data_IF_245596433675
#
_entry.id   IF_245596433675
#
_cell.length_a   1.000
_cell.length_b   1.000
_cell.length_c   1.000
_cell.angle_alpha   90.00
_cell.angle_beta   90.00
_cell.angle_gamma   90.00
#
_symmetry.space_group_name_H-M   'P 1'
#
loop_
_entity.id
_entity.type
_entity.pdbx_description
1 polymer ?
#
# COMPACT_ATOMS: atom_id res chain seq x y z
N UNK A 1 22.79 -30.06 -2.96
CA UNK A 1 21.60 -30.49 -1.60
C UNK A 1 21.48 -29.06 -1.28
N UNK A 2 19.71 -29.17 -1.23
CA UNK A 2 18.84 -27.82 -0.41
C UNK A 2 18.66 -29.03 1.23
N UNK A 3 19.71 -27.79 1.98
CA UNK A 3 19.97 -28.25 3.33
C UNK A 3 18.37 -28.94 3.40
N UNK A 4 18.21 -29.84 4.57
CA UNK A 4 17.57 -30.71 5.31
C UNK A 4 15.82 -29.83 5.86
N UNK A 5 16.31 -28.34 5.94
CA UNK A 5 15.71 -27.42 6.46
C UNK A 5 14.97 -26.49 5.56
N UNK A 6 15.22 -25.95 4.62
CA UNK A 6 14.46 -25.80 3.55
C UNK A 6 13.94 -25.90 2.50
N UNK A 7 12.44 -25.89 2.44
CA UNK A 7 11.29 -25.97 1.56
C UNK A 7 11.64 -24.50 0.37
N UNK A 8 11.59 -24.70 -0.71
CA UNK A 8 11.29 -23.69 -1.59
C UNK A 8 10.76 -24.09 -3.28
N UNK A 9 9.99 -23.01 -3.26
CA UNK A 9 9.04 -23.45 -4.50
C UNK A 9 9.07 -22.09 -5.75
N UNK A 10 9.28 -22.39 -6.85
CA UNK A 10 9.38 -21.75 -7.96
C UNK A 10 8.41 -21.31 -8.65
N UNK A 11 7.84 -20.44 -9.17
CA UNK A 11 6.74 -20.51 -10.37
C UNK A 11 7.38 -19.21 -11.54
N UNK A 12 6.54 -19.89 -12.60
CA UNK A 12 6.69 -19.82 -13.91
C UNK A 12 5.49 -18.98 -14.30
N UNK A 13 5.26 -17.32 -14.12
CA UNK A 13 4.00 -16.36 -14.12
C UNK A 13 2.92 -17.21 -15.48
N UNK A 14 1.95 -17.31 -15.82
CA UNK A 14 1.41 -17.81 -16.92
C UNK A 14 1.27 -16.41 -17.47
N UNK A 15 0.73 -16.30 -18.95
CA UNK A 15 0.48 -15.49 -19.62
C UNK A 15 -0.16 -14.15 -19.39
N UNK A 16 -1.32 -14.70 -18.57
CA UNK A 16 -2.22 -13.71 -17.75
C UNK A 16 -1.60 -12.99 -16.35
N UNK A 17 -0.43 -13.24 -16.29
CA UNK A 17 0.33 -12.62 -14.93
C UNK A 17 0.67 -11.16 -14.74
N UNK A 18 0.88 -10.64 -16.12
CA UNK A 18 0.94 -8.95 -16.34
C UNK A 18 -0.68 -8.60 -16.15
N UNK A 19 -1.71 -9.24 -15.99
CA UNK A 19 -2.91 -8.71 -15.65
C UNK A 19 -2.83 -8.45 -14.28
N UNK A 20 -2.19 -9.01 -13.28
CA UNK A 20 -2.04 -8.63 -11.80
C UNK A 20 -0.98 -7.63 -11.25
N UNK A 21 -1.68 -7.09 -10.18
CA UNK A 21 -0.48 -6.03 -9.93
C UNK A 21 1.04 -6.25 -9.15
N UNK A 22 0.87 -7.63 -8.52
CA UNK A 22 1.86 -8.19 -7.69
C UNK A 22 2.01 -9.61 -8.05
N UNK A 23 3.33 -9.94 -8.18
CA UNK A 23 3.86 -11.77 -8.47
C UNK A 23 5.04 -12.11 -7.29
N UNK A 24 4.54 -13.40 -7.14
CA UNK A 24 5.82 -14.29 -6.08
C UNK A 24 6.27 -15.19 -7.38
N UNK A 25 7.93 -15.19 -7.67
CA UNK A 25 8.50 -16.10 -8.50
C UNK A 25 8.90 -17.10 -7.60
N UNK A 26 9.12 -16.74 -6.59
CA UNK A 26 9.55 -17.76 -5.56
C UNK A 26 8.75 -17.93 -3.76
N UNK A 27 8.88 -18.47 -3.08
CA UNK A 27 8.72 -18.41 -1.64
C UNK A 27 9.35 -19.88 -1.14
N UNK A 28 9.01 -19.78 0.29
CA UNK A 28 9.46 -21.01 0.84
C UNK A 28 9.33 -20.86 2.48
N UNK A 29 10.03 -21.96 3.11
CA UNK A 29 10.33 -21.94 4.36
C UNK A 29 11.67 -22.36 4.78
N UNK A 30 12.09 -21.60 6.26
CA UNK A 30 13.39 -22.53 5.99
C UNK A 30 13.39 -22.25 7.18
N UNK A 31 14.39 -23.25 8.20
CA UNK A 31 15.32 -23.59 9.82
C UNK A 31 16.65 -22.65 9.26
N UNK A 32 16.63 -21.99 10.33
CA UNK A 32 18.30 -21.43 10.16
C UNK A 32 19.02 -21.55 11.25
N UNK A 33 20.61 -21.94 11.45
CA UNK A 33 20.70 -22.65 12.60
C UNK A 33 21.86 -21.21 12.95
N UNK A 34 22.55 -21.19 14.42
CA UNK A 34 23.38 -19.87 14.52
C UNK A 34 24.74 -19.87 14.30
N UNK A 35 25.24 -21.59 13.40
CA UNK A 35 26.35 -21.60 13.09
C UNK A 35 26.46 -21.50 11.49
N UNK A 36 25.35 -21.56 11.07
CA UNK A 36 25.20 -21.34 9.53
C UNK A 36 26.09 -19.82 9.20
N UNK A 37 26.44 -19.92 7.88
CA UNK A 37 27.01 -19.12 7.07
C UNK A 37 25.65 -17.78 6.65
N UNK A 38 25.73 -16.33 6.91
CA UNK A 38 24.96 -15.15 6.48
C UNK A 38 24.66 -15.35 4.76
N UNK A 39 23.62 -15.41 5.09
CA UNK A 39 22.84 -15.04 3.23
C UNK A 39 23.21 -13.86 2.83
N UNK A 40 23.37 -14.19 1.84
CA UNK A 40 23.85 -12.64 0.99
C UNK A 40 23.62 -12.63 -0.54
N UNK A 41 22.26 -13.40 -0.92
CA UNK A 41 21.94 -14.15 -1.63
C UNK A 41 20.95 -12.88 -2.83
N UNK A 42 21.28 -12.67 -3.77
CA UNK A 42 20.67 -11.52 -4.85
C UNK A 42 19.60 -12.58 -5.83
N UNK A 43 18.34 -12.66 -4.96
CA UNK A 43 17.28 -13.31 -6.61
C UNK A 43 16.54 -12.29 -6.68
N UNK A 44 15.90 -11.39 -5.93
CA UNK A 44 15.03 -10.55 -6.63
C UNK A 44 15.02 -9.21 -6.09
N UNK A 45 14.27 -8.24 -6.62
CA UNK A 45 14.70 -6.83 -5.97
C UNK A 45 14.12 -6.68 -4.79
N UNK A 46 12.88 -7.16 -4.52
CA UNK A 46 11.43 -7.77 -3.38
C UNK A 46 11.77 -8.77 -3.03
N UNK A 47 11.95 -8.94 -1.75
CA UNK A 47 12.04 -9.88 -0.47
C UNK A 47 11.53 -9.78 0.50
N UNK A 48 10.25 -10.66 0.96
CA UNK A 48 9.58 -10.42 2.36
C UNK A 48 10.13 -11.60 3.03
N UNK A 49 10.41 -11.39 4.34
CA UNK A 49 10.48 -12.75 5.26
C UNK A 49 9.46 -12.39 6.64
N UNK A 50 9.21 -13.52 7.25
CA UNK A 50 8.02 -13.01 8.57
C UNK A 50 8.93 -14.28 9.31
N UNK A 51 8.89 -14.02 10.83
CA UNK A 51 9.76 -14.64 11.61
C UNK A 51 8.01 -15.66 12.47
N UNK A 52 8.69 -17.11 12.12
CA UNK A 52 7.91 -17.86 12.68
C UNK A 52 7.87 -17.88 14.17
N UNK A 53 9.51 -18.67 14.62
CA UNK A 53 10.27 -18.54 15.78
C UNK A 53 11.13 -18.09 15.91
N UNK A 54 12.01 -18.17 17.01
CA UNK A 54 13.50 -18.05 17.08
C UNK A 54 13.34 -16.04 16.97
N UNK A 55 14.87 -15.62 16.13
CA UNK A 55 15.35 -14.94 16.13
C UNK A 55 16.42 -14.30 14.75
N UNK A 56 16.46 -13.70 13.64
CA UNK A 56 16.81 -13.22 12.72
C UNK A 56 17.49 -12.07 12.97
N UNK A 57 18.85 -12.19 12.74
CA UNK A 57 20.16 -10.95 12.79
C UNK A 57 19.39 -10.39 11.06
N UNK A 58 19.73 -9.28 10.56
CA UNK A 58 19.36 -8.65 9.65
C UNK A 58 20.29 -7.38 9.62
N UNK A 59 21.41 -7.55 8.95
CA UNK A 59 22.26 -6.34 8.75
C UNK A 59 22.00 -5.79 7.29
N UNK A 60 21.80 -4.54 7.09
CA UNK A 60 21.53 -3.87 5.79
C UNK A 60 22.29 -2.15 5.60
N UNK A 61 22.90 -2.02 5.33
CA UNK A 61 23.66 -0.88 5.06
C UNK A 61 24.52 -0.19 6.17
N UNK A 62 25.03 -1.43 7.20
CA UNK A 62 25.94 -0.99 8.05
C UNK A 62 24.84 -0.51 9.64
N UNK A 63 22.91 -1.32 9.35
CA UNK A 63 22.60 -1.11 10.61
C UNK A 63 21.92 -2.63 10.92
N UNK A 64 21.68 -2.80 12.07
CA UNK A 64 21.26 -3.95 12.34
C UNK A 64 20.26 -3.95 13.12
N UNK A 65 19.10 -4.97 12.76
CA UNK A 65 17.88 -5.22 13.28
C UNK A 65 17.55 -6.82 13.84
N UNK A 66 16.63 -6.93 14.56
CA UNK A 66 16.43 -8.17 15.40
C UNK A 66 15.09 -8.43 14.72
N UNK A 67 14.78 -9.39 13.83
CA UNK A 67 13.62 -9.95 13.92
C UNK A 67 13.14 -11.26 14.69
N UNK A 68 12.35 -10.64 15.28
CA UNK A 68 11.37 -11.69 16.33
C UNK A 68 10.22 -12.25 15.86
N UNK A 69 9.65 -13.34 16.67
CA UNK A 69 8.23 -13.85 16.32
C UNK A 69 7.46 -12.95 16.04
N UNK A 70 6.30 -13.09 14.86
CA UNK A 70 5.43 -12.12 14.27
C UNK A 70 6.50 -10.91 13.62
N UNK A 71 7.44 -10.61 13.32
CA UNK A 71 7.87 -9.36 12.55
C UNK A 71 7.50 -9.84 11.44
N UNK A 72 7.66 -9.09 10.50
CA UNK A 72 8.19 -9.32 8.78
C UNK A 72 9.20 -7.91 8.74
N UNK A 73 10.52 -8.73 7.88
CA UNK A 73 11.22 -7.89 7.22
C UNK A 73 10.84 -7.90 5.24
N UNK A 74 11.09 -6.07 4.90
CA UNK A 74 11.17 -6.18 3.40
C UNK A 74 12.63 -5.55 3.42
N UNK A 75 12.62 -6.58 2.59
CA UNK A 75 14.76 -6.11 1.64
C UNK A 75 14.42 -6.12 0.07
N UNK A 76 15.03 -5.10 -0.30
CA UNK A 76 16.00 -5.07 -1.72
C UNK A 76 17.00 -5.42 -1.81
N UNK A 77 17.05 -6.85 -2.50
CA UNK A 77 18.28 -7.15 -2.46
C UNK A 77 19.37 -6.69 -3.82
N UNK A 78 18.75 -6.17 -4.53
CA UNK A 78 19.47 -5.22 -5.39
C UNK A 78 20.44 -4.15 -4.67
N UNK A 79 20.44 -4.16 -3.13
CA UNK A 79 21.51 -3.46 -2.06
C UNK A 79 22.28 -4.57 -1.55
N UNK A 80 23.49 -4.04 -0.48
CA UNK A 80 24.31 -5.47 0.16
C UNK A 80 23.48 -5.01 1.38
N UNK A 81 22.89 -6.59 1.52
CA UNK A 81 22.38 -7.03 3.05
C UNK A 81 23.05 -8.28 3.43
N UNK A 82 22.78 -8.73 4.26
CA UNK A 82 22.68 -10.02 4.98
C UNK A 82 21.83 -10.55 6.30
N UNK A 83 21.53 -11.99 6.04
CA UNK A 83 20.59 -12.12 7.41
C UNK A 83 21.20 -13.81 7.87
N UNK A 84 20.85 -14.23 9.25
CA UNK A 84 20.85 -15.20 9.63
C UNK A 84 20.18 -15.08 10.51
N UNK A 85 20.11 -16.65 11.35
CA UNK A 85 20.05 -16.57 12.74
C UNK A 85 20.52 -15.65 13.66
N UNK A 86 20.30 -15.66 14.62
CA UNK A 86 21.22 -14.50 15.81
C UNK A 86 21.87 -15.44 16.87
N UNK A 87 22.80 -15.37 16.81
CA UNK A 87 24.04 -16.12 17.72
C UNK A 87 23.67 -16.84 19.07
N UNK A 88 22.68 -15.78 19.53
CA UNK A 88 22.19 -16.12 20.78
C UNK A 88 20.65 -16.47 20.70
N UNK A 89 20.25 -17.49 19.31
CA UNK A 89 18.95 -17.49 19.08
C UNK A 89 19.24 -19.30 19.44
N UNK A 90 18.55 -20.53 19.51
CA UNK A 90 18.52 -21.84 18.99
C UNK A 90 18.40 -21.97 17.78
N UNK A 91 17.46 -21.45 17.15
CA UNK A 91 17.08 -21.31 15.71
C UNK A 91 16.31 -20.08 15.24
N UNK A 92 16.18 -20.21 14.01
CA UNK A 92 15.41 -18.76 13.80
C UNK A 92 14.69 -19.35 12.39
N UNK A 93 13.48 -19.54 12.36
CA UNK A 93 12.37 -20.04 11.61
C UNK A 93 11.62 -19.10 10.99
N UNK A 94 11.54 -18.98 9.44
CA UNK A 94 10.75 -18.04 9.05
C UNK A 94 10.36 -18.78 7.46
N UNK A 95 9.24 -17.82 7.40
CA UNK A 95 8.64 -17.78 5.64
C UNK A 95 9.26 -16.56 4.84
N UNK A 96 9.50 -17.41 3.46
CA UNK A 96 9.61 -16.04 2.62
C UNK A 96 8.98 -16.27 1.60
N UNK A 97 9.34 -15.05 0.49
CA UNK A 97 9.33 -14.72 -0.48
C UNK A 97 9.91 -13.87 -1.45
N UNK A 98 10.37 -13.80 -2.87
CA UNK A 98 10.59 -12.66 -3.84
C UNK A 98 9.62 -12.30 -4.57
N UNK A 99 9.38 -11.16 -4.37
CA UNK A 99 7.94 -10.42 -5.23
C UNK A 99 8.69 -9.32 -5.91
N UNK A 100 7.53 -8.99 -7.29
CA UNK A 100 7.88 -8.09 -8.48
C UNK A 100 6.48 -7.70 -8.24
N UNK A 101 5.85 -6.56 -8.72
CA UNK A 101 5.31 -5.95 -9.07
C UNK A 101 4.89 -4.19 -9.46
N UNK A 102 3.94 -4.37 -10.31
CA UNK A 102 3.53 -2.57 -10.38
C UNK A 102 3.25 -1.53 -9.06
N UNK A 103 4.03 -0.68 -8.80
CA UNK A 103 4.61 0.46 -7.86
C UNK A 103 5.05 -0.26 -6.48
N UNK A 104 5.55 -1.43 -6.65
CA UNK A 104 6.17 -1.56 -5.38
C UNK A 104 7.02 -1.11 -5.13
N UNK A 105 8.20 -0.48 -6.08
CA UNK A 105 9.35 0.77 -5.49
C UNK A 105 8.85 1.89 -4.80
N UNK A 106 7.05 2.35 -5.61
CA UNK A 106 6.66 3.42 -4.71
C UNK A 106 6.31 3.25 -3.39
N UNK A 107 5.85 2.22 -3.24
CA UNK A 107 5.23 1.75 -1.97
C UNK A 107 6.62 1.75 -0.96
N UNK A 108 7.42 0.91 -1.40
CA UNK A 108 8.71 0.58 -0.94
C UNK A 108 9.53 2.20 -0.27
N UNK A 109 9.58 2.92 -1.00
CA UNK A 109 9.90 4.44 -0.60
C UNK A 109 8.82 5.16 0.19
N UNK A 110 7.80 4.88 0.00
CA UNK A 110 6.48 5.71 0.78
C UNK A 110 6.36 5.74 2.21
N UNK A 111 6.60 3.84 2.25
CA UNK A 111 6.91 3.06 3.95
C UNK A 111 8.07 3.38 4.35
N UNK A 112 9.31 4.30 3.34
CA UNK A 112 10.79 4.64 4.04
C UNK A 112 11.20 2.88 4.21
N UNK A 113 11.08 2.12 3.85
CA UNK A 113 11.40 0.64 4.05
C UNK A 113 13.61 0.26 4.54
N UNK A 114 13.73 1.59 3.51
CA UNK A 114 15.06 1.73 3.36
C UNK A 114 15.68 2.17 4.49
N UNK A 115 15.05 2.80 5.31
CA UNK A 115 15.60 2.97 6.46
C UNK A 115 14.99 1.85 7.88
N UNK A 116 13.93 1.49 7.43
CA UNK A 116 13.13 0.74 8.65
C UNK A 116 12.69 -0.52 7.93
N UNK A 117 13.35 -1.38 7.33
CA UNK A 117 13.09 -2.94 7.02
C UNK A 117 11.87 -3.50 7.37
N UNK A 118 12.29 -3.45 9.31
CA UNK A 118 11.34 -4.45 10.08
C UNK A 118 10.13 -3.63 10.28
N UNK A 119 9.01 -4.60 10.08
CA UNK A 119 7.65 -4.55 10.61
C UNK A 119 7.30 -4.49 11.40
N UNK A 120 6.29 -4.79 12.41
CA UNK A 120 4.90 -5.16 13.04
C UNK A 120 3.50 -5.39 12.31
N UNK A 121 3.57 -6.09 12.26
CA UNK A 121 2.11 -6.36 11.29
C UNK A 121 0.54 -6.06 12.03
N UNK A 122 -0.22 -5.71 11.42
CA UNK A 122 -0.94 -5.15 12.27
C UNK A 122 -2.15 -6.22 13.05
N UNK A 123 -1.74 -7.38 12.61
CA UNK A 123 -2.27 -8.93 12.60
C UNK A 123 -1.58 -9.79 12.17
N UNK A 124 -0.42 -10.50 13.17
CA UNK A 124 0.70 -11.23 12.53
C UNK A 124 0.19 -12.48 12.47
N UNK A 125 -1.43 -12.98 12.77
CA UNK A 125 -1.45 -14.68 12.28
C UNK A 125 -1.90 -14.21 10.76
N UNK A 126 -2.81 -12.94 10.30
CA UNK A 126 -2.86 -12.89 8.92
C UNK A 126 -1.42 -12.69 7.98
N UNK A 127 -0.70 -12.01 8.76
CA UNK A 127 0.54 -12.23 7.87
C UNK A 127 1.34 -13.12 7.53
N UNK A 128 1.51 -13.89 8.49
CA UNK A 128 2.24 -15.48 8.58
C UNK A 128 0.98 -16.50 7.44
N UNK A 129 -0.52 -15.93 7.79
CA UNK A 129 -1.17 -17.05 6.29
C UNK A 129 -0.76 -16.67 5.04
N UNK A 130 -1.09 -14.98 5.17
CA UNK A 130 -0.82 -14.70 3.73
C UNK A 130 0.48 -15.94 3.16
N UNK A 131 1.15 -15.93 3.73
CA UNK A 131 2.93 -16.49 3.19
C UNK A 131 2.59 -17.64 3.09
N UNK A 132 1.83 -18.59 3.86
CA UNK A 132 1.58 -19.66 3.32
C UNK A 132 0.56 -19.92 2.60
N UNK A 133 -0.47 -19.09 2.35
CA UNK A 133 -1.24 -19.00 0.69
C UNK A 133 -0.28 -18.73 -0.29
N UNK A 134 0.59 -17.92 -0.16
CA UNK A 134 1.68 -18.15 -1.57
C UNK A 134 2.67 -19.27 -1.86
N UNK A 135 2.97 -19.97 -0.27
CA UNK A 135 3.38 -20.99 -0.66
C UNK A 135 2.83 -22.81 -1.44
N UNK A 136 1.75 -22.14 -0.71
CA UNK A 136 1.08 -23.62 -1.06
C UNK A 136 0.37 -23.20 -2.72
N UNK A 137 -0.35 -21.93 -2.99
CA UNK A 137 -0.16 -21.41 -4.50
C UNK A 137 0.53 -21.74 -5.54
N UNK A 138 1.61 -21.71 -4.92
CA UNK A 138 3.20 -22.08 -5.68
C UNK A 138 3.49 -23.43 -6.22
N UNK A 139 2.77 -23.98 -5.17
CA UNK A 139 2.73 -26.12 -5.11
C UNK A 139 1.71 -26.22 -6.16
N UNK A 140 0.37 -25.46 -5.77
CA UNK A 140 -0.71 -26.48 -6.40
C UNK A 140 -0.81 -25.80 -7.88
N UNK A 141 0.24 -24.66 -8.32
CA UNK A 141 -0.51 -24.57 -9.88
C UNK A 141 -1.13 -24.43 -10.22
N UNK A 142 -2.24 -23.99 -9.93
CA UNK A 142 -3.36 -23.72 -10.59
C UNK A 142 -3.74 -23.08 -11.74
N UNK A 143 -5.17 -22.70 -12.30
CA UNK A 143 -4.83 -21.54 -13.67
C UNK A 143 -4.98 -20.44 -12.53
N UNK A 144 -5.64 -20.23 -11.17
CA UNK A 144 -5.62 -19.12 -10.36
C UNK A 144 -4.59 -18.72 -9.72
N UNK A 145 -3.87 -19.45 -10.03
CA UNK A 145 -2.52 -19.29 -9.13
C UNK A 145 -1.49 -17.96 -9.25
N UNK A 146 -1.42 -17.25 -9.88
CA UNK A 146 -1.64 -15.62 -10.57
C UNK A 146 -2.06 -14.85 -9.56
N UNK A 147 -3.82 -15.19 -9.83
CA UNK A 147 -4.33 -14.49 -9.47
C UNK A 147 -4.37 -14.02 -7.58
N UNK A 148 -4.55 -15.31 -7.46
CA UNK A 148 -4.15 -15.86 -5.81
C UNK A 148 -3.36 -15.00 -4.95
N UNK A 149 -2.55 -15.45 -6.05
CA UNK A 149 -0.64 -14.93 -5.45
C UNK A 149 -1.05 -13.22 -4.96
N UNK A 150 -1.33 -12.49 -6.26
CA UNK A 150 -1.36 -11.46 -5.89
C UNK A 150 -2.26 -10.51 -4.75
N UNK A 151 -3.32 -11.47 -4.60
CA UNK A 151 -4.58 -10.93 -4.41
C UNK A 151 -3.62 -11.37 -2.36
N UNK A 152 -2.97 -12.06 -2.29
CA UNK A 152 -2.19 -12.42 -0.84
C UNK A 152 -1.24 -11.78 -0.78
N UNK A 153 -0.64 -11.23 -1.37
CA UNK A 153 0.81 -10.15 -1.74
C UNK A 153 0.21 -8.73 -1.46
N UNK A 154 -1.36 -8.48 -1.67
CA UNK A 154 -1.82 -7.26 -2.09
C UNK A 154 -2.43 -7.20 -0.23
N UNK A 155 -2.98 -8.32 0.04
CA UNK A 155 -3.19 -8.16 1.76
C UNK A 155 -2.12 -8.22 2.41
N UNK A 156 -1.04 -8.49 2.18
CA UNK A 156 0.12 -8.46 2.93
C UNK A 156 0.48 -7.15 3.20
N UNK A 157 0.69 -6.79 1.86
CA UNK A 157 1.60 -5.11 2.02
C UNK A 157 0.36 -4.26 2.64
N UNK A 158 -0.83 -4.60 2.54
CA UNK A 158 -2.02 -3.76 3.61
C UNK A 158 -1.57 -4.02 4.99
N UNK A 159 -1.69 -5.17 5.22
CA UNK A 159 -1.22 -5.57 6.44
C UNK A 159 -0.16 -4.61 7.15
N UNK A 160 0.96 -5.27 6.55
CA UNK A 160 2.70 -4.03 6.88
C UNK A 160 2.28 -3.40 7.00
N UNK A 161 1.89 -2.40 6.06
CA UNK A 161 1.62 -0.75 6.04
C UNK A 161 0.65 -0.05 7.06
N UNK A 162 -0.48 -0.66 7.63
CA UNK A 162 -1.57 -0.15 8.40
C UNK A 162 -0.59 0.40 9.77
N UNK A 163 0.26 -0.48 10.71
CA UNK A 163 0.47 0.11 11.53
C UNK A 163 1.65 1.75 11.38
N UNK A 164 2.37 1.55 10.41
CA UNK A 164 3.25 2.82 9.86
C UNK A 164 2.45 3.75 9.57
N UNK A 165 1.19 3.63 8.87
CA UNK A 165 0.37 4.95 8.52
C UNK A 165 -0.22 5.24 9.68
N UNK A 166 -0.42 4.63 10.55
CA UNK A 166 -1.42 4.99 11.67
C UNK A 166 -0.44 5.92 12.65
N UNK A 167 1.01 5.32 12.93
CA UNK A 167 2.23 5.51 13.49
C UNK A 167 2.61 7.30 12.31
N UNK A 168 2.89 6.95 10.95
CA UNK A 168 3.11 8.30 10.90
C UNK A 168 1.87 9.49 11.52
N UNK A 169 0.71 8.94 11.02
CA UNK A 169 -0.16 10.22 11.71
C UNK A 169 0.02 10.56 13.52
N UNK A 170 0.72 9.56 13.91
CA UNK A 170 1.40 10.34 15.32
C UNK A 170 2.62 10.59 15.69
N UNK A 171 3.97 10.44 14.65
CA UNK A 171 5.35 11.01 14.69
C UNK A 171 5.01 12.29 14.34
N UNK A 172 4.30 12.41 13.34
CA UNK A 172 4.40 14.21 13.44
C UNK A 172 3.44 14.74 14.33
N UNK A 173 3.65 15.67 15.34
CA UNK A 173 2.95 15.52 16.29
C UNK A 173 1.34 14.93 16.25
N UNK A 174 0.26 14.44 16.87
CA UNK A 174 -0.46 13.86 17.35
C UNK A 174 -1.64 14.56 16.76
N UNK A 175 -1.37 15.48 16.99
CA UNK A 175 -2.54 17.18 16.59
C UNK A 175 -2.44 17.43 15.40
N UNK A 176 -1.40 16.54 14.41
CA UNK A 176 -0.84 17.17 12.94
C UNK A 176 -1.68 16.54 12.01
N UNK A 177 -1.85 15.00 11.97
CA UNK A 177 -2.48 14.13 11.31
C UNK A 177 -4.14 14.24 11.64
N UNK A 178 -4.23 14.96 12.95
CA UNK A 178 -5.60 14.92 13.01
C UNK A 178 -6.40 16.68 12.34
N UNK A 179 -5.34 16.87 12.16
CA UNK A 179 -5.64 18.64 11.14
C UNK A 179 -6.39 18.27 9.88
N UNK A 180 -5.13 16.95 9.05
CA UNK A 180 -5.29 16.51 8.31
C UNK A 180 -7.19 16.16 7.65
N UNK A 181 -6.97 15.28 8.43
CA UNK A 181 -8.29 14.23 8.60
C UNK A 181 -9.45 15.41 9.30
N UNK A 182 -9.39 16.51 10.19
CA UNK A 182 -10.89 17.48 10.39
C UNK A 182 -10.84 18.39 9.03
N UNK A 183 -9.66 18.35 7.92
CA UNK A 183 -10.11 19.37 7.28
C UNK A 183 -11.06 18.22 6.08
N UNK A 184 -10.51 16.83 5.87
CA UNK A 184 -11.42 15.55 5.03
C UNK A 184 -12.66 16.03 5.61
N UNK A 185 -12.71 15.57 6.72
CA UNK A 185 -14.49 15.44 6.93
C UNK A 185 -15.02 16.27 7.20
N UNK A 186 -15.30 17.82 7.35
CA UNK A 186 -15.34 19.17 7.33
C UNK A 186 -15.99 19.01 5.47
N UNK A 187 -15.22 18.86 4.44
CA UNK A 187 -15.02 18.96 3.01
C UNK A 187 -16.43 17.95 2.59
N UNK A 188 -16.13 16.45 3.20
CA UNK A 188 -17.44 15.47 2.97
C UNK A 188 -18.15 15.70 3.33
N UNK A 189 -18.39 16.68 4.64
CA UNK A 189 -19.94 16.28 5.02
C UNK A 189 -20.26 18.02 4.55
N UNK A 190 -19.92 19.05 3.55
CA UNK A 190 -20.31 19.63 2.68
C UNK A 190 -19.52 20.01 1.58
N UNK A 191 -19.77 19.66 0.62
CA UNK A 191 -18.94 18.88 -0.50
C UNK A 191 -19.16 19.99 -1.37
N UNK A 192 -20.61 20.98 -1.25
CA UNK A 192 -21.16 21.50 -2.16
C UNK A 192 -20.85 23.24 -1.86
N UNK A 193 -20.32 23.33 -0.42
CA UNK A 193 -19.63 25.08 0.22
C UNK A 193 -18.57 25.21 -0.29
N UNK A 194 -18.11 26.57 -1.26
CA UNK A 194 -17.32 27.27 -2.13
C UNK A 194 -16.03 27.17 -0.58
N UNK A 195 -15.50 25.85 -0.94
CA UNK A 195 -14.05 26.13 0.12
C UNK A 195 -13.47 26.94 -0.44
N UNK A 196 -12.54 27.53 0.89
CA UNK A 196 -10.97 28.37 0.12
C UNK A 196 -9.98 27.81 0.55
N UNK A 197 -9.23 27.71 0.33
CA UNK A 197 -7.62 27.10 1.08
C UNK A 197 -7.36 27.73 2.20
N UNK A 198 -7.88 29.07 2.57
CA UNK A 198 -7.70 29.60 3.76
C UNK A 198 -8.50 29.13 5.18
N UNK A 199 -10.30 29.20 4.44
CA UNK A 199 -11.29 28.32 5.35
C UNK A 199 -10.23 26.86 5.98
N UNK A 200 -9.57 26.25 4.72
CA UNK A 200 -9.10 24.72 4.82
C UNK A 200 -7.92 24.39 6.10
N UNK A 201 -7.42 25.83 6.02
CA UNK A 201 -6.04 26.34 6.36
C UNK A 201 -6.53 26.20 8.04
N UNK A 202 -7.35 27.41 8.35
CA UNK A 202 -8.18 27.61 9.49
C UNK A 202 -8.29 26.59 10.46
N UNK A 203 -9.13 25.71 9.29
CA UNK A 203 -9.64 24.33 10.25
C UNK A 203 -8.67 23.40 10.75
N UNK A 204 -7.55 23.22 9.68
CA UNK A 204 -6.50 22.64 10.34
C UNK A 204 -5.40 23.38 11.26
N UNK A 205 -5.78 24.65 11.58
CA UNK A 205 -4.95 25.07 12.43
C UNK A 205 -3.32 25.41 12.17
N UNK A 206 -3.60 25.38 10.31
CA UNK A 206 -2.03 25.60 9.67
C UNK A 206 -2.23 27.10 8.77
N UNK A 207 -0.98 27.43 8.35
CA UNK A 207 -0.91 28.51 7.04
C UNK A 207 -1.27 27.58 5.75
N UNK A 208 -1.97 28.63 4.81
CA UNK A 208 -1.51 27.76 3.52
C UNK A 208 -0.86 26.99 2.73
N UNK A 209 0.65 27.31 2.81
CA UNK A 209 1.36 26.78 2.56
C UNK A 209 2.25 25.27 3.31
N UNK A 210 1.53 25.82 4.66
CA UNK A 210 1.74 24.14 5.75
C UNK A 210 0.81 23.23 5.16
N UNK A 211 -0.47 23.93 5.15
CA UNK A 211 -1.49 23.18 4.53
C UNK A 211 -1.55 22.16 2.90
N UNK A 212 -1.02 23.19 2.24
CA UNK A 212 -0.55 22.52 0.97
C UNK A 212 0.59 21.32 0.60
N UNK A 213 1.72 21.79 1.63
CA UNK A 213 2.73 20.63 1.92
C UNK A 213 2.55 19.41 2.86
N UNK A 214 1.59 19.55 3.69
CA UNK A 214 1.14 18.58 4.62
C UNK A 214 -0.17 17.45 3.53
N UNK A 215 -0.88 18.11 3.14
CA UNK A 215 -1.93 17.71 2.50
C UNK A 215 -1.31 16.84 1.25
N UNK A 216 -0.39 17.47 0.53
CA UNK A 216 0.54 16.48 -0.79
C UNK A 216 1.12 15.71 -0.02
N UNK A 217 1.92 15.71 1.21
CA UNK A 217 2.61 14.03 1.67
C UNK A 217 1.70 13.70 2.26
N UNK A 218 0.56 13.51 2.79
CA UNK A 218 -0.10 12.90 3.03
C UNK A 218 -1.30 12.25 2.25
N UNK A 219 -1.71 12.88 1.37
CA UNK A 219 -2.70 12.48 0.58
C UNK A 219 -2.21 12.43 -1.12
N UNK A 220 -1.25 12.67 -1.31
CA UNK A 220 -0.61 12.77 -3.12
C UNK A 220 -0.87 14.13 -3.36
N UNK A 221 -2.01 14.88 -3.13
CA UNK A 221 -2.09 15.59 -4.13
C UNK A 221 -2.32 16.96 -2.92
N UNK A 222 -3.01 18.25 -4.07
CA UNK A 222 -3.10 19.45 -3.56
C UNK A 222 -4.63 19.51 -2.97
N UNK A 223 -4.96 20.15 -1.64
CA UNK A 223 -6.65 20.45 -1.09
C UNK A 223 -7.59 20.71 -2.22
N UNK A 224 -7.40 21.51 -2.89
CA UNK A 224 -8.20 21.83 -3.84
C UNK A 224 -8.23 20.94 -5.14
N UNK A 225 -7.26 20.17 -5.47
CA UNK A 225 -7.63 18.91 -6.13
C UNK A 225 -7.96 17.80 -5.68
N UNK A 226 -8.10 18.02 -4.68
CA UNK A 226 -8.48 17.10 -3.89
C UNK A 226 -10.07 16.87 -3.56
N UNK A 227 -10.55 18.28 -3.54
CA UNK A 227 -12.08 18.84 -3.55
C UNK A 227 -12.80 18.56 -4.90
N UNK A 228 -12.18 18.77 -5.74
CA UNK A 228 -12.37 18.39 -6.91
C UNK A 228 -12.88 17.33 -7.51
N UNK A 229 -11.92 16.30 -6.92
CA UNK A 229 -12.24 14.62 -6.87
C UNK A 229 -13.31 14.36 -6.46
N UNK A 230 -13.10 14.58 -5.09
CA UNK A 230 -14.60 14.19 -4.31
C UNK A 230 -15.79 14.82 -5.05
N UNK A 231 -15.51 15.73 -5.42
CA UNK A 231 -17.36 16.41 -5.62
C UNK A 231 -17.36 16.09 -7.69
N UNK A 232 -16.75 15.36 -8.35
CA UNK A 232 -16.77 14.43 -9.42
C UNK A 232 -17.01 13.30 -8.83
N UNK A 233 -16.45 12.34 -7.84
CA UNK A 233 -17.08 10.93 -7.20
C UNK A 233 -18.44 11.17 -7.12
N UNK A 234 -18.74 12.42 -6.80
CA UNK A 234 -20.03 12.78 -5.96
C UNK A 234 -21.19 12.83 -7.47
N UNK A 235 -20.57 13.37 -8.06
CA UNK A 235 -21.05 13.58 -9.42
C UNK A 235 -21.80 12.28 -10.13
N UNK A 236 -20.93 11.29 -10.18
CA UNK A 236 -20.80 9.91 -10.66
C UNK A 236 -22.02 8.94 -10.34
N UNK A 237 -21.69 9.67 -8.87
CA UNK A 237 -22.88 8.87 -8.09
C UNK A 237 -24.41 8.57 -8.77
N UNK A 238 -24.86 10.53 -8.40
CA UNK A 238 -25.85 11.17 -8.52
C UNK A 238 -26.26 11.21 -9.95
N UNK A 239 -25.33 10.84 -11.02
CA UNK A 239 -25.37 11.24 -12.62
C UNK A 239 -26.05 9.20 -12.98
N UNK A 240 -26.11 8.57 -12.21
CA UNK A 240 -26.82 7.06 -12.66
C UNK A 240 -27.95 7.29 -11.95
N UNK A 241 -28.54 7.67 -11.17
CA UNK A 241 -29.42 7.78 -10.94
C UNK A 241 -30.63 8.23 -11.98
N UNK A 242 -32.30 7.96 -12.15
CA UNK A 242 -32.77 7.83 -12.92
C UNK A 242 -33.69 9.13 -13.39
N UNK A 243 -33.56 10.40 -14.33
CA UNK A 243 -34.05 11.16 -14.40
C UNK A 243 -32.96 12.25 -13.66
N UNK A 244 -32.28 11.85 -13.23
CA UNK A 244 -30.97 13.40 -12.75
C UNK A 244 -30.54 13.98 -13.90
N UNK A 245 -30.91 15.48 -13.85
CA UNK A 245 -30.49 16.65 -14.45
C UNK A 245 -28.87 17.14 -14.19
N UNK A 246 -28.36 16.93 -15.40
CA UNK A 246 -26.67 17.18 -15.23
C UNK A 246 -26.81 18.89 -14.37
N UNK A 247 -27.65 19.82 -14.52
CA UNK A 247 -27.10 20.77 -14.09
C UNK A 247 -27.58 20.92 -12.11
N UNK A 248 -28.73 20.30 -11.99
CA UNK A 248 -28.57 19.85 -10.68
C UNK A 248 -28.10 19.19 -10.18
N UNK A 249 -27.30 18.25 -10.88
CA UNK A 249 -26.02 17.64 -10.04
C UNK A 249 -25.11 18.38 -9.91
N UNK A 250 -24.67 19.01 -10.83
CA UNK A 250 -23.85 20.37 -10.72
C UNK A 250 -23.60 21.42 -9.35
N UNK A 251 -24.65 21.60 -9.17
CA UNK A 251 -25.28 22.47 -7.70
C UNK A 251 -25.16 21.86 -7.32
N UNK A 252 -25.51 20.30 -6.93
CA UNK A 252 -25.31 19.76 -5.53
C UNK A 252 -24.17 19.52 -5.21
N UNK A 253 -22.98 20.02 -6.57
CA UNK A 253 -21.82 18.84 -5.77
C UNK A 253 -20.88 20.25 -5.84
N UNK A 254 -21.55 21.63 -5.96
CA UNK A 254 -21.28 23.08 -5.31
C UNK A 254 -20.12 23.53 -6.37
N UNK A 255 -21.09 23.45 -8.04
CA UNK A 255 -20.46 24.50 -9.06
C UNK A 255 -21.57 24.72 -9.11
N UNK A 256 -21.42 26.27 -9.17
CA UNK A 256 -22.51 27.39 -9.64
C UNK A 256 -22.49 27.49 -11.13
N UNK A 257 -21.34 26.78 -12.05
CA UNK A 257 -21.45 26.94 -13.71
C UNK A 257 -21.40 25.57 -14.06
N UNK A 258 -22.36 25.01 -14.47
CA UNK A 258 -22.82 23.78 -15.19
C UNK A 258 -21.74 23.51 -16.25
N UNK A 259 -21.00 24.59 -17.16
CA UNK A 259 -20.21 24.52 -17.93
C UNK A 259 -18.69 24.45 -17.23
N UNK A 260 -18.39 24.76 -16.56
CA UNK A 260 -17.34 24.81 -15.21
C UNK A 260 -17.12 23.20 -14.82
N UNK A 261 -18.45 22.65 -14.44
CA UNK A 261 -18.44 21.35 -14.08
C UNK A 261 -18.61 20.53 -15.10
N UNK A 262 -18.82 20.42 -16.08
CA UNK A 262 -18.85 19.65 -17.17
C UNK A 262 -17.46 19.42 -18.08
N UNK A 263 -16.75 20.72 -17.85
CA UNK A 263 -15.33 20.37 -18.33
C UNK A 263 -14.55 19.67 -17.40
N UNK A 264 -14.67 20.05 -16.06
CA UNK A 264 -13.82 19.55 -14.93
C UNK A 264 -13.91 18.20 -14.87
N UNK A 265 -15.64 17.56 -15.32
CA UNK A 265 -15.93 16.23 -15.02
C UNK A 265 -15.48 15.47 -16.05
N UNK A 266 -15.29 16.22 -17.85
CA UNK A 266 -14.44 15.56 -18.48
C UNK A 266 -12.79 15.43 -18.51
N UNK A 267 -12.29 16.18 -17.63
CA UNK A 267 -10.57 16.49 -17.80
C UNK A 267 -10.74 14.93 -16.78
N UNK A 268 -11.38 15.21 -16.05
CA UNK A 268 -10.87 14.03 -14.66
C UNK A 268 -11.77 12.82 -15.07
N UNK A 269 -12.48 12.31 -15.90
CA UNK A 269 -13.06 10.97 -16.19
C UNK A 269 -13.30 10.55 -17.66
N UNK A 270 -12.89 11.61 -18.49
CA UNK A 270 -12.57 11.55 -20.08
C UNK A 270 -13.96 11.89 -20.92
N UNK A 271 -15.40 11.67 -19.90
CA UNK A 271 -16.33 11.55 -20.63
C UNK A 271 -16.92 13.18 -20.44
N UNK A 272 -18.08 13.48 -20.87
CA UNK A 272 -19.32 14.31 -20.54
C UNK A 272 -19.61 13.95 -19.80
N UNK A 273 -20.74 14.70 -18.78
CA UNK A 273 -21.93 14.34 -17.58
C UNK A 273 -22.93 13.83 -18.33
N UNK A 274 -23.35 13.97 -19.88
CA UNK A 274 -24.55 13.74 -20.11
C UNK A 274 -23.90 12.03 -21.29
N UNK A 275 -22.72 12.16 -21.60
CA UNK A 275 -22.18 10.65 -22.04
C UNK A 275 -22.46 9.62 -20.64
N UNK A 276 -21.74 9.99 -19.84
CA UNK A 276 -21.34 9.33 -18.36
C UNK A 276 -22.82 8.68 -18.16
N UNK A 277 -24.20 10.29 -17.81
CA UNK A 277 -25.49 9.10 -17.27
C UNK A 277 -26.14 8.42 -18.51
N UNK A 278 -26.02 8.86 -20.38
CA UNK A 278 -26.41 7.71 -21.06
C UNK A 278 -26.45 6.01 -20.90
N UNK A 279 -24.65 6.43 -20.82
CA UNK A 279 -23.89 5.09 -21.08
C UNK A 279 -23.86 4.52 -19.53
N UNK A 280 -24.74 4.57 -18.51
CA UNK A 280 -25.07 3.78 -17.32
C UNK A 280 -23.40 4.34 -15.98
N UNK A 281 -22.50 4.90 -16.50
CA UNK A 281 -21.88 5.74 -15.68
C UNK A 281 -20.03 4.47 -16.32
N UNK A 282 -20.20 3.79 -17.49
CA UNK A 282 -19.16 2.93 -17.95
C UNK A 282 -18.88 3.56 -19.75
#
# INVERSE_FOLDING_TARGET
MLAEHEEIYFHTPARLAGAFPYRALVAGARVALPDEPPIRKRFHQHVLVHTIAGQGLIEVRGQRFIAEKGFSIWLDTAQAYEHRCCPDAAEWRYLWMGIDGHGLDDVYAFLNVQQQPLFEPSDSAAAQAAYRSVIEYLDDRSSATDALVSAAIAGLIANLSAPRLAGAATNDDPALGDRVSTVLAAVRKDLARAWTIDELAGLAHLSASQLFRRFKDTIGTTPMDWLRHERINQAKRLLVAPGAKVSAVAAHCGYPDPYHFSRDFRRLTGYTPTKFRRDGGY
#
